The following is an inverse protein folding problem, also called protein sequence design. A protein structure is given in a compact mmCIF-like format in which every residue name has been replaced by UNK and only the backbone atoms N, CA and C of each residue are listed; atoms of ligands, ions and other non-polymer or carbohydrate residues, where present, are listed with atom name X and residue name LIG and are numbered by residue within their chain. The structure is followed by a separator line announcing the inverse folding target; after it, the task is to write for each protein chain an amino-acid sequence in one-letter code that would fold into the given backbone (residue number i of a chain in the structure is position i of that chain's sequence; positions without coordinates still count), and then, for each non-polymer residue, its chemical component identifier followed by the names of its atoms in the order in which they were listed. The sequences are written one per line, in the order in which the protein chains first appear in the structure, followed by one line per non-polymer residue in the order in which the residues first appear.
data_IF_033635982139
#
_entry.id   IF_033635982139
#
_cell.length_a   1.000
_cell.length_b   1.000
_cell.length_c   1.000
_cell.angle_alpha   90.00
_cell.angle_beta   90.00
_cell.angle_gamma   90.00
#
_symmetry.space_group_name_H-M   'P 1'
#
loop_
_entity.id
_entity.type
_entity.pdbx_description
1 polymer ?
#
# COMPACT_ATOMS: atom_id res chain seq x y z
N UNK A 1 26.22 32.55 10.27
CA UNK A 1 25.10 31.15 10.01
C UNK A 1 23.98 31.00 9.32
N UNK A 2 23.88 31.35 8.74
CA UNK A 2 22.57 31.56 7.67
C UNK A 2 21.00 30.87 8.27
N UNK A 3 20.37 31.15 9.09
CA UNK A 3 19.14 30.79 9.09
C UNK A 3 18.35 30.04 8.09
N UNK A 4 18.57 30.43 6.95
CA UNK A 4 17.87 29.50 5.58
C UNK A 4 18.58 28.20 5.24
N UNK A 5 20.04 27.99 5.80
CA UNK A 5 20.57 27.13 5.70
C UNK A 5 20.54 25.90 6.32
N UNK A 6 20.18 25.75 7.62
CA UNK A 6 19.44 25.11 8.70
C UNK A 6 18.48 24.52 8.25
N UNK A 7 17.44 25.66 7.51
CA UNK A 7 16.13 24.87 7.35
C UNK A 7 16.44 24.14 6.00
N UNK A 8 16.87 24.45 5.13
CA UNK A 8 16.80 23.92 4.13
C UNK A 8 17.59 22.18 4.32
N UNK A 9 18.52 22.17 5.32
CA UNK A 9 19.12 21.15 5.94
C UNK A 9 18.03 20.12 6.29
N UNK A 10 17.27 20.76 7.54
CA UNK A 10 16.30 20.08 8.28
C UNK A 10 15.39 19.71 7.09
N UNK A 11 15.11 20.26 6.28
CA UNK A 11 14.32 19.78 5.19
C UNK A 11 14.65 18.36 4.58
N UNK A 12 15.81 18.22 3.85
CA UNK A 12 16.71 17.41 3.29
C UNK A 12 16.50 16.57 4.36
N UNK A 13 17.16 16.65 5.56
CA UNK A 13 17.15 15.61 6.63
C UNK A 13 15.86 14.74 6.53
N UNK A 14 14.73 15.80 6.63
CA UNK A 14 13.28 14.70 6.95
C UNK A 14 12.57 14.24 5.46
N UNK A 15 13.06 14.51 4.51
CA UNK A 15 12.69 13.68 3.09
C UNK A 15 13.50 12.79 3.42
N UNK A 16 14.97 12.15 3.37
CA UNK A 16 15.45 11.45 3.79
C UNK A 16 15.58 10.43 4.53
N UNK A 17 14.51 10.98 5.91
CA UNK A 17 14.01 10.32 7.35
C UNK A 17 12.68 9.08 6.49
N UNK A 18 11.74 9.99 5.55
CA UNK A 18 10.86 9.56 5.55
C UNK A 18 11.03 8.59 4.29
N UNK A 19 11.62 8.49 3.09
CA UNK A 19 12.49 7.57 2.43
C UNK A 19 12.84 6.19 3.39
N UNK A 20 13.99 6.53 3.52
CA UNK A 20 14.89 5.18 4.81
C UNK A 20 13.59 4.20 5.65
N UNK A 21 12.36 5.26 5.99
CA UNK A 21 11.54 4.68 6.66
C UNK A 21 10.59 3.88 5.47
N UNK A 22 10.13 4.07 4.43
CA UNK A 22 10.09 3.50 2.84
C UNK A 22 10.53 1.94 3.08
N UNK A 23 11.83 2.15 2.73
CA UNK A 23 12.55 1.24 2.72
C UNK A 23 12.93 0.32 3.56
N UNK A 24 12.91 0.96 4.75
CA UNK A 24 13.00 -0.29 5.64
C UNK A 24 11.82 -0.91 6.31
N UNK A 25 10.53 -0.33 6.07
CA UNK A 25 8.77 -1.26 5.78
C UNK A 25 9.06 -2.26 4.74
N UNK A 26 9.75 -1.58 3.87
CA UNK A 26 10.01 -2.66 2.33
C UNK A 26 10.88 -4.05 2.75
N UNK A 27 11.72 -3.77 3.37
CA UNK A 27 12.90 -4.50 3.46
C UNK A 27 12.46 -5.59 5.01
N UNK A 28 11.46 -5.11 6.00
CA UNK A 28 10.64 -5.85 6.58
C UNK A 28 9.51 -6.95 5.88
N UNK A 29 8.43 -6.18 4.90
CA UNK A 29 7.92 -6.92 4.39
C UNK A 29 8.07 -8.34 3.95
N UNK A 30 9.49 -8.13 2.74
CA UNK A 30 10.19 -8.86 1.96
C UNK A 30 10.60 -9.93 2.40
N UNK A 31 11.09 -9.73 4.22
CA UNK A 31 12.28 -10.59 5.36
C UNK A 31 11.27 -10.97 6.00
N UNK A 32 10.42 -10.28 6.79
CA UNK A 32 9.72 -11.32 8.25
C UNK A 32 8.66 -12.00 7.45
N UNK A 33 7.95 -11.35 6.02
CA UNK A 33 6.47 -11.53 5.92
C UNK A 33 6.29 -12.72 4.35
N UNK A 34 7.46 -11.95 3.80
CA UNK A 34 7.62 -12.53 2.31
C UNK A 34 6.78 -12.16 1.37
N UNK A 35 6.18 -10.84 1.47
CA UNK A 35 5.56 -10.58 0.74
C UNK A 35 5.05 -8.51 0.23
N UNK A 36 5.18 -8.54 -1.05
CA UNK A 36 5.14 -7.24 -1.33
C UNK A 36 4.36 -6.34 -0.61
N UNK A 37 4.44 -4.77 -0.62
CA UNK A 37 2.99 -3.99 -0.37
C UNK A 37 1.82 -4.32 -0.92
N UNK A 38 1.61 -4.55 -2.26
CA UNK A 38 0.50 -4.65 -3.20
C UNK A 38 0.15 -5.96 -2.78
N UNK A 39 0.89 -7.12 -2.34
CA UNK A 39 0.64 -8.02 -2.14
C UNK A 39 -0.48 -7.88 -0.67
N UNK A 40 0.45 -7.51 0.21
CA UNK A 40 -0.07 -7.30 1.16
C UNK A 40 -1.66 -7.12 1.40
N UNK A 41 -1.85 -5.69 0.82
CA UNK A 41 -3.30 -4.95 0.41
C UNK A 41 -3.93 -5.95 -0.59
N UNK A 42 -3.67 -6.54 -1.12
CA UNK A 42 -4.53 -7.94 -1.55
C UNK A 42 -4.88 -8.78 -0.35
N UNK A 43 -3.95 -9.12 0.48
CA UNK A 43 -4.26 -9.73 1.75
C UNK A 43 -5.30 -9.22 2.52
N UNK A 44 -4.72 -7.76 2.80
CA UNK A 44 -5.63 -7.73 3.87
C UNK A 44 -6.94 -7.27 2.93
N UNK A 45 -7.45 -6.77 1.80
CA UNK A 45 -8.93 -6.96 0.96
C UNK A 45 -9.36 -8.04 1.77
N UNK A 46 -9.06 -9.39 1.05
CA UNK A 46 -9.71 -10.53 1.36
C UNK A 46 -9.75 -10.64 3.12
N UNK A 47 -8.93 -10.28 4.11
CA UNK A 47 -9.42 -10.74 5.23
C UNK A 47 -10.66 -9.65 5.66
N UNK A 48 -10.65 -8.29 5.36
CA UNK A 48 -11.93 -7.34 5.74
C UNK A 48 -12.32 -7.51 4.86
N UNK A 49 -13.12 -7.91 3.31
CA UNK A 49 -13.99 -7.82 2.57
C UNK A 49 -14.49 -9.53 2.41
N UNK A 50 -13.76 -10.02 2.99
CA UNK A 50 -13.96 -11.85 2.45
C UNK A 50 -13.72 -12.06 1.22
N UNK A 51 -14.09 -13.39 0.64
CA UNK A 51 -13.66 -14.06 -0.69
C UNK A 51 -14.30 -13.28 -1.65
N UNK A 52 -13.57 -12.57 -2.65
CA UNK A 52 -13.99 -12.04 -4.04
C UNK A 52 -13.40 -12.19 -4.94
N UNK A 53 -14.19 -11.79 -6.58
CA UNK A 53 -13.26 -12.04 -7.94
C UNK A 53 -12.31 -11.17 -7.91
N UNK A 54 -11.25 -11.65 -8.66
CA UNK A 54 -10.27 -10.75 -9.08
C UNK A 54 -10.23 -9.34 -9.71
N UNK A 55 -11.70 -9.04 -10.09
CA UNK A 55 -11.90 -7.28 -10.56
C UNK A 55 -11.90 -7.00 -9.40
N UNK A 56 -12.85 -7.28 -8.29
CA UNK A 56 -13.24 -6.64 -7.24
C UNK A 56 -12.08 -6.35 -6.44
N UNK A 57 -11.16 -7.06 -6.26
CA UNK A 57 -9.35 -6.95 -5.41
C UNK A 57 -8.85 -5.90 -6.16
N UNK A 58 -8.86 -6.07 -7.58
CA UNK A 58 -8.20 -5.17 -8.35
C UNK A 58 -9.08 -2.98 -7.88
N UNK A 59 -10.06 -3.57 -7.78
CA UNK A 59 -10.94 -2.38 -7.76
C UNK A 59 -10.47 -1.52 -6.40
N UNK A 60 -10.44 -2.65 -5.27
CA UNK A 60 -10.11 -2.40 -3.95
C UNK A 60 -9.24 -2.19 -3.43
N UNK A 61 -8.14 -2.28 -4.17
CA UNK A 61 -6.19 -2.25 -4.02
C UNK A 61 -6.12 -1.13 -4.90
N UNK A 62 -6.85 -0.66 -6.01
CA UNK A 62 -6.83 0.44 -6.92
C UNK A 62 -5.50 -0.09 -8.17
N UNK A 63 -5.39 -0.89 -8.57
CA UNK A 63 -4.56 -1.74 -9.75
C UNK A 63 -5.28 -2.03 -10.75
N UNK A 64 -4.11 -1.82 -12.28
CA UNK A 64 -5.39 -2.66 -13.50
C UNK A 64 -5.58 -4.36 -13.11
N UNK A 65 -6.17 -5.13 -14.54
CA UNK A 65 -6.47 -6.31 -14.23
C UNK A 65 -5.12 -7.07 -14.61
N UNK A 66 -4.58 -6.93 -15.06
CA UNK A 66 -2.87 -7.43 -15.21
C UNK A 66 -1.94 -7.20 -14.59
N UNK A 67 -2.17 -6.25 -13.58
CA UNK A 67 -0.88 -5.91 -12.31
C UNK A 67 -1.69 -6.83 -10.72
N UNK A 68 -3.30 -7.28 -10.90
CA UNK A 68 -3.96 -8.13 -10.18
C UNK A 68 -3.97 -9.49 -10.34
N UNK A 69 -3.86 -10.10 -11.42
CA UNK A 69 -3.36 -11.37 -11.73
C UNK A 69 -1.80 -11.17 -11.54
N UNK A 70 -0.88 -10.78 -11.51
CA UNK A 70 0.19 -10.94 -11.25
C UNK A 70 0.33 -11.07 -9.68
N UNK A 71 -0.25 -10.36 -8.76
CA UNK A 71 -0.30 -10.55 -7.48
C UNK A 71 -0.92 -11.91 -6.76
N UNK A 72 -1.91 -12.38 -7.54
CA UNK A 72 -2.87 -13.17 -7.15
C UNK A 72 -1.90 -14.61 -7.34
N UNK A 73 -1.16 -14.45 -8.49
CA UNK A 73 -0.80 -15.83 -8.75
C UNK A 73 0.35 -16.17 -7.89
N UNK A 74 1.61 -14.96 -7.92
CA UNK A 74 2.25 -15.18 -6.33
C UNK A 74 1.99 -15.37 -5.04
N UNK A 75 0.67 -14.97 -4.58
CA UNK A 75 -0.04 -15.07 -3.48
C UNK A 75 -0.54 -16.94 -3.54
N UNK A 76 -0.71 -17.15 -4.90
CA UNK A 76 -1.42 -18.64 -4.79
C UNK A 76 0.04 -19.49 -4.57
N UNK A 77 1.04 -19.29 -5.20
CA UNK A 77 2.41 -19.57 -5.37
C UNK A 77 3.26 -20.03 -4.38
N UNK A 78 2.71 -19.04 -3.35
CA UNK A 78 3.23 -18.78 -1.54
C UNK A 78 2.35 -19.46 -0.98
N UNK A 79 1.34 -20.28 -1.45
CA UNK A 79 -0.03 -20.53 -0.31
C UNK A 79 -0.96 -19.71 0.27
N UNK A 80 -0.95 -18.41 -0.05
CA UNK A 80 -1.41 -17.60 0.96
C UNK A 80 -3.12 -17.03 0.10
N UNK A 81 -3.60 -17.31 -0.85
CA UNK A 81 -4.41 -17.58 -1.65
C UNK A 81 -5.05 -18.79 -2.25
N UNK A 82 -6.37 -19.11 -2.10
CA UNK A 82 -6.45 -20.00 -3.30
C UNK A 82 -7.62 -19.49 -4.32
N UNK A 83 -7.60 -20.14 -5.51
CA UNK A 83 -9.07 -20.20 -6.78
C UNK A 83 -9.90 -21.02 -6.13
N UNK A 84 -11.49 -20.42 -6.54
CA UNK A 84 -12.17 -21.19 -6.06
C UNK A 84 -13.45 -20.83 -7.43
N UNK A 85 -13.90 -22.00 -7.61
CA UNK A 85 -15.35 -21.47 -8.55
C UNK A 85 -16.67 -22.09 -7.81
N UNK A 86 -16.60 -21.26 -6.69
CA UNK A 86 -18.13 -21.44 -5.92
C UNK A 86 -19.36 -20.95 -6.16
N UNK A 87 -19.42 -19.98 -7.15
CA UNK A 87 -20.79 -19.75 -8.34
C UNK A 87 -21.05 -20.70 -8.93
N UNK A 88 -22.75 -21.13 -8.63
CA UNK A 88 -23.47 -21.49 -10.02
C UNK A 88 -23.09 -21.26 -11.53
N UNK A 89 -22.52 -20.03 -11.19
CA UNK A 89 -22.03 -19.47 -12.67
C UNK A 89 -20.29 -19.99 -12.68
N UNK A 90 -19.96 -20.98 -13.28
CA UNK A 90 -18.43 -22.03 -13.53
C UNK A 90 -17.12 -20.39 -13.87
N UNK A 91 -17.92 -19.63 -14.55
CA UNK A 91 -16.94 -18.33 -15.05
C UNK A 91 -16.73 -17.70 -14.34
N UNK A 92 -16.87 -17.64 -13.06
CA UNK A 92 -16.19 -16.55 -12.12
C UNK A 92 -15.81 -17.25 -10.42
N UNK A 93 -14.21 -16.88 -10.75
CA UNK A 93 -13.63 -17.30 -10.10
C UNK A 93 -13.66 -16.10 -9.14
N UNK A 94 -13.14 -16.76 -7.97
CA UNK A 94 -13.44 -16.19 -6.58
C UNK A 94 -12.09 -16.65 -5.75
N UNK A 95 -11.19 -15.71 -5.35
CA UNK A 95 -9.81 -15.91 -4.56
C UNK A 95 -10.61 -16.02 -3.19
N UNK A 96 -9.85 -16.66 -2.18
CA UNK A 96 -9.87 -16.46 -0.72
C UNK A 96 -8.83 -16.52 -0.28
N UNK A 97 -8.55 -16.65 1.16
CA UNK A 97 -7.54 -16.70 1.71
C UNK A 97 -7.54 -18.16 2.60
N UNK A 98 -6.22 -18.37 2.24
CA UNK A 98 -5.97 -19.53 2.83
C UNK A 98 -5.80 -19.46 4.46
N UNK A 99 -5.58 -20.43 5.31
CA UNK A 99 -5.10 -20.50 7.17
C UNK A 99 -4.32 -19.61 7.20
N UNK A 100 -2.74 -20.17 5.96
CA UNK A 100 -1.67 -19.22 6.08
C UNK A 100 -2.04 -17.91 5.74
N UNK A 101 -2.20 -17.43 5.04
CA UNK A 101 -3.21 -16.17 4.64
C UNK A 101 -3.67 -15.11 5.64
N UNK A 102 -4.43 -15.66 6.19
CA UNK A 102 -5.50 -15.26 7.52
C UNK A 102 -4.02 -14.81 8.69
N UNK A 103 -3.74 -16.14 8.77
CA UNK A 103 -2.38 -15.86 9.38
C UNK A 103 -1.32 -14.96 9.26
N UNK A 104 -1.06 -14.42 8.44
CA UNK A 104 -0.24 -13.62 7.61
C UNK A 104 -1.24 -11.85 7.61
N UNK A 105 -2.31 -12.23 7.04
CA UNK A 105 -2.53 -11.01 7.26
C UNK A 105 -3.16 -10.43 8.50
N UNK A 106 -3.01 -11.30 9.35
CA UNK A 106 -3.95 -10.96 11.61
C UNK A 106 -2.39 -10.20 11.57
N UNK A 107 -1.11 -10.79 11.24
CA UNK A 107 0.16 -10.68 12.21
C UNK A 107 0.97 -9.28 11.35
N UNK A 108 0.56 -9.52 9.97
CA UNK A 108 1.66 -8.09 9.36
C UNK A 108 1.49 -6.56 10.22
N UNK A 109 2.55 -6.22 9.93
CA UNK A 109 2.36 -4.55 10.34
C UNK A 109 1.24 -4.05 9.17
N UNK A 110 0.91 -2.72 10.16
CA UNK A 110 -0.22 -2.00 9.28
C UNK A 110 0.42 -1.29 8.07
N UNK A 111 -0.38 -1.16 6.39
CA UNK A 111 0.29 -0.94 5.64
C UNK A 111 0.83 0.75 6.26
N UNK A 112 2.24 1.15 5.26
CA UNK A 112 2.36 2.44 5.50
C UNK A 112 1.86 3.37 5.35
N UNK A 113 0.82 3.88 4.35
CA UNK A 113 -0.23 4.51 4.06
C UNK A 113 -1.52 4.74 4.83
N UNK A 114 -1.86 3.39 5.72
CA UNK A 114 -2.99 3.52 6.73
C UNK A 114 -2.03 4.16 8.12
N UNK A 115 -1.22 4.08 8.22
CA UNK A 115 -0.56 4.78 9.48
C UNK A 115 -0.40 6.48 9.13
N UNK A 116 -0.39 6.67 8.12
CA UNK A 116 -0.54 8.00 7.36
C UNK A 116 -2.10 8.73 7.32
N UNK A 117 -2.59 7.97 6.41
CA UNK A 117 -4.07 8.26 6.98
C UNK A 117 -4.81 8.51 7.96
N UNK A 118 -4.32 7.77 9.18
CA UNK A 118 -4.62 7.63 10.69
C UNK A 118 -4.11 8.91 10.96
N UNK A 119 -3.02 8.98 11.09
CA UNK A 119 -2.14 10.41 11.26
C UNK A 119 -3.57 11.95 10.91
N UNK A 120 -2.63 11.59 9.53
CA UNK A 120 -3.60 13.13 8.98
C UNK A 120 -4.88 13.28 9.47
N UNK A 121 -6.11 12.28 9.62
CA UNK A 121 -7.09 12.16 9.93
C UNK A 121 -7.43 12.94 11.64
N UNK A 122 -6.78 12.67 12.07
CA UNK A 122 -5.98 13.46 13.43
C UNK A 122 -5.99 15.15 13.73
N UNK A 123 -5.35 15.47 12.38
CA UNK A 123 -4.82 17.19 12.40
C UNK A 123 -6.20 17.99 11.74
N UNK A 124 -6.39 19.18 12.61
CA UNK A 124 -7.39 19.86 11.88
C UNK A 124 -7.05 20.21 10.04
N UNK A 125 -8.37 20.46 9.28
CA UNK A 125 -7.90 20.19 7.85
C UNK A 125 -7.19 21.56 7.49
N UNK A 126 -6.85 22.56 7.90
CA UNK A 126 -5.78 23.54 7.63
C UNK A 126 -4.42 22.94 7.80
N UNK A 127 -4.06 22.38 8.72
CA UNK A 127 -2.90 21.53 9.01
C UNK A 127 -2.73 20.92 7.33
N UNK A 128 -3.78 19.92 7.42
CA UNK A 128 -3.52 18.81 6.22
C UNK A 128 -3.59 19.48 4.86
N UNK A 129 -4.46 21.13 4.33
CA UNK A 129 -4.22 21.82 3.37
C UNK A 129 -2.32 22.13 2.92
N UNK A 130 -1.76 22.24 4.39
CA UNK A 130 -0.48 22.76 4.42
C UNK A 130 0.19 21.95 4.04
N UNK A 131 0.64 20.48 4.55
CA UNK A 131 0.92 19.23 4.23
C UNK A 131 1.08 19.14 2.49
N UNK A 132 -0.47 19.22 2.17
CA UNK A 132 -0.83 19.07 0.57
C UNK A 132 0.11 19.88 0.00
N UNK A 133 0.15 21.21 0.00
CA UNK A 133 1.04 22.30 -0.56
C UNK A 133 2.36 22.31 -0.56
N UNK A 134 2.97 22.04 0.50
CA UNK A 134 4.01 21.34 0.98
C UNK A 134 4.45 20.19 0.38
N UNK A 135 4.08 19.21 -0.32
CA UNK A 135 4.27 18.17 -0.56
C UNK A 135 5.08 18.09 -1.84
N UNK A 136 3.25 19.13 -2.53
CA UNK A 136 3.35 19.47 -3.95
C UNK A 136 4.80 20.15 -4.51
N UNK A 137 4.92 21.09 -3.88
CA UNK A 137 5.88 21.96 -3.77
C UNK A 137 7.84 20.80 -4.06
N UNK A 138 7.61 20.38 -2.96
CA UNK A 138 8.97 19.01 -3.13
C UNK A 138 8.44 18.33 -4.06
N UNK A 139 7.47 17.43 -4.81
CA UNK A 139 7.37 17.02 -5.65
C UNK A 139 7.89 17.76 -7.14
N UNK A 140 7.48 18.89 -7.34
CA UNK A 140 7.72 19.55 -8.72
C UNK A 140 9.25 20.03 -8.52
N UNK A 141 10.26 20.10 -7.23
CA UNK A 141 11.35 20.43 -6.83
C UNK A 141 12.17 19.30 -7.32
N UNK A 142 11.51 18.10 -7.70
CA UNK A 142 12.36 16.70 -7.66
C UNK A 142 11.90 16.26 -9.02
N UNK A 143 11.10 17.17 -9.72
CA UNK A 143 10.77 16.18 -10.92
C UNK A 143 10.31 15.24 -10.94
N UNK A 144 9.12 15.00 -10.08
CA UNK A 144 8.33 13.53 -9.60
C UNK A 144 6.86 14.10 -10.19
N UNK A 145 6.44 15.31 -10.55
CA UNK A 145 4.89 15.58 -9.92
C UNK A 145 4.06 14.86 -11.31
N UNK A 146 4.60 14.90 -12.57
CA UNK A 146 3.95 13.96 -13.35
C UNK A 146 4.06 12.52 -13.43
N UNK A 147 4.80 11.93 -12.42
CA UNK A 147 4.92 10.55 -12.12
C UNK A 147 3.65 9.96 -11.80
N UNK A 148 3.00 9.03 -12.31
CA UNK A 148 2.01 8.38 -12.28
C UNK A 148 1.53 7.08 -11.04
N UNK A 149 1.39 7.46 -9.72
CA UNK A 149 1.40 6.59 -8.88
C UNK A 149 0.10 5.92 -8.73
N UNK A 150 0.12 4.55 -8.32
CA UNK A 150 -1.36 3.74 -8.08
C UNK A 150 -1.72 4.81 -6.64
N UNK A 151 -2.72 5.08 -7.16
CA UNK A 151 -3.39 5.91 -5.77
C UNK A 151 -3.96 5.17 -4.65
N UNK A 152 -3.54 4.95 -3.62
CA UNK A 152 -3.62 3.88 -2.45
C UNK A 152 -5.06 4.31 -1.89
N UNK A 153 -6.00 3.00 -2.38
CA UNK A 153 -7.77 3.00 -1.57
C UNK A 153 -7.30 3.30 0.27
N UNK A 154 -7.67 4.54 0.15
CA UNK A 154 -7.96 4.89 1.76
C UNK A 154 -8.88 4.50 2.41
#
# INVERSE_FOLDING_TARGET
MNHTDDRTREVVWLIRKLMRGGELYTKELNKEYQVSAPQLSCLLALFEQGSMPPSQIAKYIMVNSSTVTGIIDRLEQKGFVERSRISPDRRVITISLTEKGQTLAKNAPPPLQKKIVEGLRKLPSQEVDEIITALGKLAYMMDVHDLDVEQATL
#
